data_IF_933205150639
#
_entry.id   IF_933205150639
#
_cell.length_a   1.000
_cell.length_b   1.000
_cell.length_c   1.000
_cell.angle_alpha   90.00
_cell.angle_beta   90.00
_cell.angle_gamma   90.00
#
_symmetry.space_group_name_H-M   'P 1'
#
loop_
_entity.id
_entity.type
_entity.pdbx_description
1 polymer ?
#
# COMPACT_ATOMS: atom_id res chain seq x y z
N UNK A 1 35.99 -1.22 -5.09
CA UNK A 1 35.20 -2.25 -5.24
C UNK A 1 34.04 -2.43 -5.77
N UNK A 2 33.58 -1.27 -6.55
CA UNK A 2 32.75 -0.67 -7.36
C UNK A 2 32.10 -1.19 -8.16
N UNK A 3 33.02 -2.96 -8.71
CA UNK A 3 32.80 -4.06 -9.60
C UNK A 3 31.11 -4.67 -9.12
N UNK A 4 31.30 -5.05 -7.85
CA UNK A 4 30.23 -5.84 -6.84
C UNK A 4 29.08 -4.99 -6.59
N UNK A 5 28.70 -4.09 -6.55
CA UNK A 5 27.51 -3.43 -6.73
C UNK A 5 27.17 -3.16 -7.97
N UNK A 6 27.83 -2.23 -8.82
CA UNK A 6 27.13 -2.16 -10.33
C UNK A 6 26.83 -3.68 -10.38
N UNK A 7 27.03 -4.67 -10.46
CA UNK A 7 26.80 -6.63 -10.99
C UNK A 7 25.29 -6.75 -9.67
N UNK A 8 25.57 -6.25 -8.71
CA UNK A 8 24.46 -6.75 -8.12
C UNK A 8 23.15 -5.96 -8.43
N UNK A 9 23.27 -4.66 -8.73
CA UNK A 9 22.09 -3.84 -9.71
C UNK A 9 21.25 -4.63 -10.76
N UNK A 10 22.28 -4.64 -12.02
CA UNK A 10 22.43 -5.02 -13.07
C UNK A 10 21.63 -6.87 -12.75
N UNK A 11 22.04 -7.37 -11.80
CA UNK A 11 21.21 -8.77 -11.39
C UNK A 11 19.83 -8.08 -10.92
N UNK A 12 19.75 -7.28 -10.25
CA UNK A 12 18.02 -6.88 -9.58
C UNK A 12 17.01 -6.56 -10.76
N UNK A 13 18.07 -5.96 -11.77
CA UNK A 13 16.81 -5.44 -12.91
C UNK A 13 17.28 -6.31 -14.23
N UNK A 14 18.06 -6.68 -14.07
CA UNK A 14 17.89 -8.55 -15.17
C UNK A 14 16.92 -9.23 -15.02
N UNK A 15 17.02 -9.39 -13.13
CA UNK A 15 15.63 -10.38 -12.44
C UNK A 15 14.38 -9.95 -12.64
N UNK A 16 13.85 -8.50 -12.63
CA UNK A 16 12.89 -7.89 -12.89
C UNK A 16 12.58 -8.26 -14.08
N UNK A 17 13.51 -7.48 -15.02
CA UNK A 17 13.32 -7.57 -16.29
C UNK A 17 12.50 -8.51 -16.97
N UNK A 18 13.18 -9.95 -16.67
CA UNK A 18 12.99 -10.97 -16.68
C UNK A 18 11.87 -11.67 -16.21
N UNK A 19 11.44 -11.05 -14.64
CA UNK A 19 10.30 -11.24 -13.97
C UNK A 19 8.72 -10.75 -14.75
N UNK A 20 9.29 -9.22 -15.13
CA UNK A 20 8.36 -8.82 -16.18
C UNK A 20 8.14 -9.34 -17.47
N UNK A 21 8.88 -10.12 -18.04
CA UNK A 21 8.56 -11.07 -19.35
C UNK A 21 8.27 -12.23 -18.93
N UNK A 22 8.07 -12.76 -17.97
CA UNK A 22 7.43 -14.30 -17.06
C UNK A 22 6.49 -14.17 -15.91
N UNK A 23 5.64 -12.50 -15.74
CA UNK A 23 4.59 -12.95 -14.70
C UNK A 23 3.63 -13.52 -14.89
N UNK A 24 3.20 -14.33 -15.38
CA UNK A 24 1.77 -14.73 -14.63
C UNK A 24 1.40 -16.05 -14.70
N UNK A 25 2.17 -16.53 -13.56
CA UNK A 25 1.98 -17.69 -12.74
C UNK A 25 3.52 -18.69 -12.14
N UNK A 26 3.99 -17.44 -11.04
CA UNK A 26 5.29 -17.65 -10.81
C UNK A 26 4.97 -18.16 -9.10
N UNK A 27 5.58 -18.81 -8.21
CA UNK A 27 5.23 -18.80 -6.65
C UNK A 27 6.18 -17.48 -6.51
N UNK A 28 5.62 -17.47 -4.70
CA UNK A 28 6.25 -15.97 -4.16
C UNK A 28 7.86 -15.96 -4.50
N UNK A 29 8.23 -15.00 -5.13
CA UNK A 29 9.48 -14.31 -5.24
C UNK A 29 9.88 -13.38 -4.16
N UNK A 30 10.67 -13.94 -3.72
CA UNK A 30 11.21 -12.79 -2.34
C UNK A 30 12.62 -12.43 -2.91
N UNK A 31 12.96 -10.96 -3.57
CA UNK A 31 14.50 -10.94 -4.01
C UNK A 31 14.33 -10.21 -3.02
N UNK A 32 15.54 -10.17 -2.63
CA UNK A 32 16.46 -9.68 -1.14
C UNK A 32 18.29 -9.21 -1.29
N UNK A 33 18.12 -7.65 -0.84
CA UNK A 33 19.51 -7.83 -1.12
C UNK A 33 20.39 -8.53 0.00
N UNK A 34 21.66 -8.46 -0.69
CA UNK A 34 23.01 -9.87 -0.27
C UNK A 34 23.50 -9.76 1.04
N UNK A 35 23.19 -8.53 2.06
CA UNK A 35 23.38 -8.26 3.10
C UNK A 35 22.37 -8.07 4.33
N UNK A 36 20.86 -8.44 3.74
CA UNK A 36 19.93 -8.89 4.59
C UNK A 36 20.09 -10.25 5.62
N UNK A 37 19.65 -10.26 6.82
CA UNK A 37 19.67 -11.34 7.54
C UNK A 37 18.06 -11.18 8.29
N UNK A 38 17.77 -12.15 8.49
CA UNK A 38 16.71 -11.98 9.23
C UNK A 38 16.51 -12.26 10.59
N UNK A 39 15.49 -11.63 10.92
CA UNK A 39 15.91 -10.77 12.51
C UNK A 39 14.15 -11.42 13.65
N UNK A 40 13.21 -11.72 12.42
CA UNK A 40 12.03 -11.99 12.89
C UNK A 40 11.77 -13.74 13.30
N UNK A 41 12.88 -14.30 13.81
CA UNK A 41 12.85 -15.58 14.29
C UNK A 41 11.46 -16.19 15.29
N UNK A 42 11.71 -17.81 15.20
CA UNK A 42 11.11 -18.47 16.46
C UNK A 42 11.01 -17.13 17.85
N UNK A 43 12.07 -17.33 17.95
CA UNK A 43 12.42 -16.94 19.42
C UNK A 43 12.48 -15.59 19.85
N UNK A 44 12.30 -14.50 18.52
CA UNK A 44 12.12 -13.46 18.31
C UNK A 44 10.46 -13.04 18.55
N UNK A 45 9.74 -13.57 17.76
CA UNK A 45 8.00 -13.78 17.66
C UNK A 45 8.07 -14.42 19.28
N UNK A 46 8.29 -15.33 19.96
CA UNK A 46 8.04 -15.68 21.23
C UNK A 46 8.23 -14.23 22.10
N UNK A 47 8.69 -13.37 21.93
CA UNK A 47 9.32 -12.23 22.78
C UNK A 47 7.87 -11.32 22.53
N UNK A 48 7.32 -11.15 21.59
CA UNK A 48 6.55 -10.36 20.75
C UNK A 48 5.18 -10.51 21.52
N UNK A 49 4.34 -9.31 22.03
CA UNK A 49 2.95 -9.85 22.56
C UNK A 49 2.57 -9.19 21.25
N UNK A 50 1.61 -10.06 20.39
CA UNK A 50 0.84 -10.09 18.85
C UNK A 50 -0.45 -9.74 19.16
N UNK A 51 -0.85 -8.52 20.31
CA UNK A 51 -2.33 -8.00 20.12
C UNK A 51 -2.81 -7.75 19.27
N UNK A 52 -2.48 -6.46 18.20
CA UNK A 52 -2.95 -6.13 17.50
C UNK A 52 -3.39 -6.64 16.05
N UNK A 53 -2.00 -7.58 15.88
CA UNK A 53 -2.27 -8.98 14.86
C UNK A 53 -3.35 -10.02 15.06
N UNK A 54 -3.03 -10.75 16.33
CA UNK A 54 -4.48 -11.55 16.83
C UNK A 54 -5.77 -11.12 16.81
N UNK A 55 -5.97 -9.49 17.17
CA UNK A 55 -7.59 -9.60 17.44
C UNK A 55 -7.40 -8.93 15.64
N UNK A 56 -7.07 -8.31 14.85
CA UNK A 56 -7.40 -8.38 13.39
C UNK A 56 -7.15 -9.84 12.78
N UNK A 57 -6.19 -10.80 13.04
CA UNK A 57 -6.32 -12.09 12.20
C UNK A 57 -7.71 -12.73 12.66
N UNK A 58 -8.71 -12.70 13.83
CA UNK A 58 -9.70 -13.23 14.81
C UNK A 58 -10.66 -12.22 13.38
N UNK A 59 -11.10 -10.52 13.72
CA UNK A 59 -12.00 -9.86 12.76
C UNK A 59 -11.88 -10.22 11.30
N UNK A 60 -10.61 -10.66 10.65
CA UNK A 60 -10.89 -11.24 9.40
C UNK A 60 -12.03 -12.77 9.51
N UNK A 61 -11.55 -13.35 10.33
CA UNK A 61 -12.85 -14.97 9.94
C UNK A 61 -13.77 -14.70 10.52
N UNK A 62 -13.85 -13.95 11.70
CA UNK A 62 -15.33 -13.31 12.51
C UNK A 62 -16.26 -12.61 11.72
N UNK A 63 -15.56 -11.56 11.74
CA UNK A 63 -16.70 -10.48 11.24
C UNK A 63 -16.80 -10.55 9.25
N UNK A 64 -15.30 -10.44 8.47
CA UNK A 64 -15.19 -10.29 7.36
C UNK A 64 -15.80 -11.74 6.63
N UNK A 65 -15.75 -13.01 7.25
CA UNK A 65 -15.69 -14.55 6.93
C UNK A 65 -14.88 -14.75 6.12
N UNK A 66 -13.81 -14.42 6.50
CA UNK A 66 -12.79 -14.97 5.79
C UNK A 66 -12.34 -16.04 5.52
N UNK A 67 -11.55 -17.15 4.34
CA UNK A 67 -10.91 -18.69 4.55
C UNK A 67 -9.93 -18.55 5.14
N UNK A 68 -9.97 -19.70 6.48
CA UNK A 68 -8.98 -19.81 7.26
C UNK A 68 -7.70 -19.73 6.26
N UNK A 69 -7.54 -20.16 5.40
CA UNK A 69 -6.30 -20.36 4.41
C UNK A 69 -6.18 -18.95 3.73
N UNK A 70 -6.85 -18.13 3.34
CA UNK A 70 -6.51 -16.60 2.97
C UNK A 70 -5.79 -15.75 4.15
N UNK A 71 -6.31 -16.11 5.68
CA UNK A 71 -5.86 -15.74 6.47
C UNK A 71 -4.66 -16.10 7.29
N UNK A 72 -4.39 -16.88 6.68
CA UNK A 72 -3.55 -17.92 7.02
C UNK A 72 -1.96 -17.39 6.03
N UNK A 73 -2.76 -17.53 4.72
CA UNK A 73 -1.69 -16.52 3.72
C UNK A 73 -1.00 -15.20 3.83
N UNK A 74 -2.01 -14.60 4.44
CA UNK A 74 -1.83 -13.18 5.03
C UNK A 74 -0.86 -12.79 5.96
N UNK A 75 -1.26 -13.85 7.16
CA UNK A 75 -0.19 -13.82 8.08
C UNK A 75 1.33 -14.23 7.70
N UNK A 76 1.22 -15.26 7.34
CA UNK A 76 2.79 -15.50 6.42
C UNK A 76 3.42 -15.06 5.57
N UNK A 77 2.48 -14.10 4.90
CA UNK A 77 3.09 -13.21 3.82
C UNK A 77 3.49 -12.05 4.67
N UNK A 78 2.78 -11.60 5.62
CA UNK A 78 3.38 -10.45 6.44
C UNK A 78 4.13 -10.48 7.51
N UNK A 79 4.65 -11.83 8.27
CA UNK A 79 6.17 -12.13 9.10
C UNK A 79 7.12 -12.03 7.65
N UNK A 80 6.87 -12.42 6.83
CA UNK A 80 7.69 -12.28 5.75
C UNK A 80 7.96 -10.75 5.53
N UNK A 81 7.19 -9.96 5.31
CA UNK A 81 7.61 -8.62 4.90
C UNK A 81 8.27 -8.28 6.01
N UNK A 82 7.51 -8.06 7.01
CA UNK A 82 8.27 -7.92 8.30
C UNK A 82 9.32 -8.27 8.56
N UNK A 83 9.84 -9.74 8.52
CA UNK A 83 11.12 -9.60 8.48
C UNK A 83 11.81 -9.51 7.75
N UNK A 84 11.98 -8.78 6.15
CA UNK A 84 12.26 -7.71 5.85
C UNK A 84 12.54 -6.19 6.42
N UNK A 85 11.48 -6.28 6.85
CA UNK A 85 11.77 -4.85 7.52
C UNK A 85 12.63 -4.62 8.74
N UNK A 86 13.15 -3.31 9.01
CA UNK A 86 14.28 -3.19 10.31
C UNK A 86 14.28 -3.96 11.42
N UNK A 87 14.50 -4.21 12.27
CA UNK A 87 14.15 -4.82 13.60
C UNK A 87 14.26 -3.74 14.30
N UNK A 88 12.69 -3.20 14.95
CA UNK A 88 12.71 -2.01 15.72
C UNK A 88 13.80 -1.85 17.14
N UNK A 89 14.47 -3.01 17.50
CA UNK A 89 14.88 -3.15 18.42
C UNK A 89 16.43 -2.78 18.19
N UNK A 90 16.47 -2.59 16.91
CA UNK A 90 18.20 -2.72 16.57
C UNK A 90 18.88 -1.23 17.19
N UNK A 91 19.62 -1.06 17.85
CA UNK A 91 20.69 -0.18 18.84
C UNK A 91 21.25 0.71 17.42
N UNK A 92 21.65 0.48 16.07
CA UNK A 92 21.92 1.35 15.08
C UNK A 92 20.93 1.71 14.31
N UNK A 93 21.11 2.62 13.65
CA UNK A 93 20.71 3.43 12.62
C UNK A 93 20.30 2.39 11.49
N UNK A 94 18.94 2.26 10.81
CA UNK A 94 18.88 1.85 9.73
C UNK A 94 17.57 2.06 8.55
N UNK A 95 17.67 2.23 7.26
CA UNK A 95 17.67 2.86 6.24
C UNK A 95 16.75 1.46 5.10
N UNK A 96 15.27 1.10 5.24
CA UNK A 96 14.98 -0.50 4.58
C UNK A 96 13.72 0.41 3.64
N UNK A 97 14.15 -0.24 2.05
CA UNK A 97 13.56 0.41 1.19
C UNK A 97 12.53 -1.18 0.18
N UNK A 98 11.85 -1.46 0.50
CA UNK A 98 11.23 -2.14 -0.20
C UNK A 98 9.72 -2.17 -0.71
N UNK A 99 9.22 -3.23 -1.87
CA UNK A 99 8.32 -2.78 -2.53
C UNK A 99 7.41 -4.48 -2.90
N UNK A 100 6.39 -4.35 -2.41
CA UNK A 100 5.02 -5.50 -2.42
C UNK A 100 4.52 -4.84 -3.59
N UNK A 101 4.67 -6.48 -4.37
CA UNK A 101 3.86 -6.03 -5.78
C UNK A 101 2.87 -7.48 -5.76
N UNK A 102 1.47 -7.27 -6.29
CA UNK A 102 0.31 -7.79 -5.96
C UNK A 102 -0.61 -6.94 -6.97
N UNK A 103 -1.19 -7.96 -7.90
CA UNK A 103 -2.44 -8.04 -8.52
C UNK A 103 -3.42 -7.10 -8.24
N UNK A 104 -4.34 -6.55 -9.24
CA UNK A 104 -5.60 -5.63 -8.81
C UNK A 104 -6.24 -6.23 -8.36
N UNK A 105 -6.50 -5.99 -6.57
CA UNK A 105 -7.50 -6.85 -5.87
C UNK A 105 -6.75 -7.88 -5.14
N UNK A 106 -5.64 -8.50 -5.51
CA UNK A 106 -4.91 -9.41 -4.67
C UNK A 106 -4.82 -9.32 -3.16
N UNK A 107 -5.43 -8.32 -2.75
CA UNK A 107 -5.68 -8.16 -0.98
C UNK A 107 -4.42 -7.48 -0.61
N UNK A 108 -3.74 -6.66 -1.45
CA UNK A 108 -2.36 -5.69 -1.02
C UNK A 108 -2.85 -4.96 0.25
N UNK A 109 -4.29 -4.75 0.46
CA UNK A 109 -4.70 -3.82 1.50
C UNK A 109 -4.90 -4.39 2.48
N UNK A 110 -5.41 -5.34 2.86
CA UNK A 110 -5.47 -6.32 3.88
C UNK A 110 -4.29 -6.55 4.20
N UNK A 111 -3.10 -7.07 3.28
CA UNK A 111 -1.90 -6.73 3.74
C UNK A 111 -0.75 -6.14 4.64
N UNK A 112 -0.72 -5.39 3.84
CA UNK A 112 -0.38 -3.73 4.52
C UNK A 112 -1.10 -3.89 6.04
N UNK A 113 -1.95 -3.61 5.61
CA UNK A 113 -3.13 -3.79 7.18
C UNK A 113 -2.49 -4.59 7.93
N UNK A 114 -2.32 -5.90 8.01
CA UNK A 114 -2.17 -6.54 8.60
C UNK A 114 -0.34 -6.35 9.10
N UNK A 115 0.03 -5.84 7.84
CA UNK A 115 1.73 -5.49 8.39
C UNK A 115 1.97 -4.24 9.65
N UNK A 116 1.36 -3.52 8.97
CA UNK A 116 0.48 -2.21 10.28
C UNK A 116 0.15 -2.68 11.73
N UNK A 117 -0.40 -3.72 11.55
CA UNK A 117 -0.77 -4.16 13.17
C UNK A 117 0.38 -5.12 13.85
N UNK A 118 1.23 -5.91 12.98
CA UNK A 118 2.42 -6.66 13.19
C UNK A 118 3.19 -5.58 14.10
N UNK A 119 3.51 -4.44 12.60
CA UNK A 119 4.92 -3.30 12.92
C UNK A 119 4.77 -2.97 14.83
N UNK A 120 3.56 -2.57 14.58
CA UNK A 120 2.86 -2.16 16.25
C UNK A 120 3.39 -3.12 17.04
N UNK A 121 3.22 -4.02 17.48
CA UNK A 121 3.20 -5.41 18.07
C UNK A 121 5.12 -5.40 18.12
N UNK A 122 5.38 -5.56 17.06
CA UNK A 122 7.06 -5.29 16.83
C UNK A 122 7.89 -4.43 17.29
N UNK A 123 7.30 -3.03 17.76
CA UNK A 123 8.06 -1.69 18.69
C UNK A 123 7.84 -0.72 17.53
N UNK A 124 7.43 -0.68 16.52
CA UNK A 124 7.56 0.56 15.71
C UNK A 124 6.51 1.34 16.34
N UNK A 125 7.13 2.50 16.45
CA UNK A 125 6.45 4.14 16.98
C UNK A 125 5.69 4.85 16.24
N UNK A 126 6.32 4.96 14.73
CA UNK A 126 5.02 5.94 13.96
C UNK A 126 5.38 5.09 12.60
N UNK A 127 3.60 5.24 12.57
CA UNK A 127 3.16 4.37 11.31
C UNK A 127 2.53 5.57 10.55
N UNK A 128 2.79 5.86 9.60
CA UNK A 128 2.60 6.99 8.02
C UNK A 128 2.05 5.84 6.59
N UNK A 129 0.91 5.95 6.52
CA UNK A 129 0.36 5.08 5.63
C UNK A 129 0.19 6.60 4.25
N UNK A 130 0.69 6.28 3.35
CA UNK A 130 0.86 7.26 2.11
C UNK A 130 -0.87 6.70 1.20
N UNK A 131 -1.46 7.41 0.75
CA UNK A 131 -2.91 7.08 0.31
C UNK A 131 -2.56 7.28 -1.27
N UNK A 132 -4.07 7.50 -2.58
CA UNK A 132 -3.52 8.59 -3.56
C UNK A 132 -3.53 10.12 -3.37
N UNK A 133 -3.92 10.74 -4.16
CA UNK A 133 -4.16 12.04 -4.61
C UNK A 133 -5.25 12.52 -3.87
N UNK A 134 -6.38 12.43 -3.84
CA UNK A 134 -7.53 12.71 -3.35
C UNK A 134 -8.10 12.67 -1.95
N UNK A 135 -8.65 13.28 -1.53
CA UNK A 135 -9.47 13.37 0.38
C UNK A 135 -9.95 12.53 0.18
N UNK A 136 -10.68 11.81 -0.89
CA UNK A 136 -12.09 10.85 -0.17
C UNK A 136 -11.31 8.97 -0.68
N UNK A 137 -9.82 8.94 -0.90
CA UNK A 137 -9.24 7.50 -1.03
C UNK A 137 -8.23 7.92 0.32
N UNK A 138 -8.20 8.61 0.75
CA UNK A 138 -7.24 9.08 1.65
C UNK A 138 -8.17 8.91 2.85
N UNK A 139 -9.42 9.54 3.08
CA UNK A 139 -10.46 9.17 4.13
C UNK A 139 -11.29 7.61 4.17
N UNK A 140 -11.44 7.18 2.45
CA UNK A 140 -11.75 5.77 2.96
C UNK A 140 -10.82 4.86 3.45
N UNK A 141 -9.26 5.02 3.05
CA UNK A 141 -8.29 4.24 3.76
C UNK A 141 -8.17 4.53 5.42
N UNK A 142 -8.28 5.81 5.83
CA UNK A 142 -8.63 5.92 6.79
C UNK A 142 -9.73 5.30 8.08
N UNK A 143 -11.02 5.59 7.02
CA UNK A 143 -12.08 4.45 7.70
C UNK A 143 -11.54 3.37 7.86
N UNK A 144 -11.21 2.67 6.80
CA UNK A 144 -10.58 1.22 6.84
C UNK A 144 -9.53 0.74 8.08
N UNK A 145 -8.53 1.58 8.58
CA UNK A 145 -7.43 1.30 9.76
C UNK A 145 -8.05 1.99 10.96
N UNK A 146 -8.98 2.93 10.99
CA UNK A 146 -10.19 2.74 12.23
C UNK A 146 -10.78 1.85 12.24
N UNK A 147 -11.08 1.15 11.39
CA UNK A 147 -12.29 -0.88 12.12
C UNK A 147 -11.09 -1.55 11.83
N UNK A 148 -9.98 -1.63 11.33
CA UNK A 148 -9.59 -2.54 11.06
C UNK A 148 -7.35 -2.88 12.09
N UNK A 149 -7.26 -1.65 12.56
CA UNK A 149 -6.27 -1.34 13.36
C UNK A 149 -6.53 -0.63 14.43
N UNK A 150 -7.28 0.57 14.83
CA UNK A 150 -7.50 1.29 15.46
C UNK A 150 -8.80 0.63 16.51
N UNK A 151 -9.65 0.42 15.95
CA UNK A 151 -11.03 -0.31 16.60
C UNK A 151 -11.81 1.20 16.71
N UNK A 152 -11.74 1.69 16.96
CA UNK A 152 -12.70 3.45 16.87
C UNK A 152 -12.75 4.07 15.45
N UNK A 153 -13.59 5.06 15.65
CA UNK A 153 -14.42 5.93 14.88
C UNK A 153 -13.32 7.30 15.05
N UNK A 154 -12.82 7.90 14.01
CA UNK A 154 -12.12 9.26 14.39
C UNK A 154 -12.85 10.64 13.57
N UNK A 155 -13.88 10.45 13.00
CA UNK A 155 -14.89 11.11 12.15
C UNK A 155 -15.48 12.52 13.40
N UNK A 156 -15.76 13.15 13.06
CA UNK A 156 -16.55 14.65 13.54
C UNK A 156 -17.50 13.88 14.47
N UNK A 157 -18.68 13.02 13.52
CA UNK A 157 -20.25 12.80 14.34
C UNK A 157 -19.30 11.69 15.38
N UNK A 158 -18.48 11.29 15.58
CA UNK A 158 -18.16 10.13 16.78
C UNK A 158 -18.03 10.98 17.90
N UNK A 159 -17.74 12.35 18.01
CA UNK A 159 -17.77 13.38 18.89
C UNK A 159 -19.06 13.82 19.95
N UNK A 160 -20.12 13.54 18.37
CA UNK A 160 -21.35 14.28 18.93
C UNK A 160 -22.82 13.00 19.93
N UNK A 161 -21.57 12.05 19.52
CA UNK A 161 -22.22 10.43 20.07
C UNK A 161 -21.71 10.03 21.71
N UNK A 162 -21.47 10.74 22.49
CA UNK A 162 -20.66 11.12 23.68
C UNK A 162 -21.09 8.94 24.67
N UNK A 163 -22.19 8.73 23.90
CA UNK A 163 -22.70 7.36 24.32
C UNK A 163 -22.19 6.43 24.13
N UNK A 164 -21.40 6.56 22.73
CA UNK A 164 -21.18 5.44 21.81
C UNK A 164 -19.74 4.84 22.01
N UNK A 165 -19.01 5.41 22.32
CA UNK A 165 -17.65 5.25 22.98
C UNK A 165 -17.57 3.60 23.70
N UNK A 166 -18.82 3.33 23.57
CA UNK A 166 -18.90 1.57 24.44
C UNK A 166 -19.14 0.94 23.15
N UNK A 167 -19.41 0.88 22.00
CA UNK A 167 -19.79 0.36 20.81
C UNK A 167 -18.66 -0.31 20.25
N UNK A 168 -18.37 -1.23 20.03
CA UNK A 168 -17.96 -2.17 19.12
C UNK A 168 -17.01 -1.78 17.80
N UNK A 169 -16.47 -1.52 17.49
CA UNK A 169 -16.20 -0.57 16.22
C UNK A 169 -15.16 -1.51 15.99
N UNK A 170 -15.06 -2.39 14.79
CA UNK A 170 -14.15 -3.37 13.77
C UNK A 170 -13.25 -4.20 14.77
N UNK A 171 -11.77 -3.97 14.88
CA UNK A 171 -11.08 -4.93 15.94
C UNK A 171 -11.74 -4.49 17.27
N UNK A 172 -12.12 -4.12 17.57
CA UNK A 172 -12.43 -3.08 19.39
C UNK A 172 -13.23 -4.64 20.07
N UNK A 173 -14.19 -5.09 19.15
CA UNK A 173 -14.61 -6.39 19.25
C UNK A 173 -14.12 -7.69 19.65
N UNK A 174 -12.58 -8.08 19.25
CA UNK A 174 -11.77 -8.65 19.62
C UNK A 174 -10.33 -8.74 20.50
N UNK A 175 -10.56 -7.03 21.02
CA UNK A 175 -9.64 -6.75 22.23
C UNK A 175 -9.38 -5.08 21.84
N UNK A 176 -10.26 -4.15 22.50
CA UNK A 176 -9.28 -3.17 22.93
C UNK A 176 -8.06 -2.79 23.50
N UNK A 177 -7.63 -2.34 22.77
CA UNK A 177 -6.11 -1.49 22.82
C UNK A 177 -6.24 0.03 23.31
N UNK A 178 -5.44 0.44 24.58
CA UNK A 178 -4.53 1.47 24.07
C UNK A 178 -3.44 1.63 24.00
N UNK A 179 -3.25 2.54 23.34
CA UNK A 179 -1.66 2.42 22.91
C UNK A 179 -1.04 2.95 21.66
N UNK A 180 -2.11 3.49 20.64
CA UNK A 180 -2.38 4.42 19.27
C UNK A 180 -2.80 5.23 19.48
N UNK A 181 -1.87 6.67 19.16
CA UNK A 181 -2.24 7.76 18.71
C UNK A 181 -2.75 7.85 17.42
N UNK A 182 -3.79 8.25 16.90
CA UNK A 182 -4.11 8.51 15.76
C UNK A 182 -3.74 10.05 15.43
N UNK A 183 -3.12 10.15 14.25
CA UNK A 183 -2.75 11.92 13.84
C UNK A 183 -3.51 12.50 13.09
N UNK A 184 -4.59 12.02 12.11
CA UNK A 184 -5.35 11.91 10.96
C UNK A 184 -6.90 11.62 11.60
N UNK A 185 -8.01 12.01 10.57
CA UNK A 185 -9.11 11.99 10.77
C UNK A 185 -9.63 10.84 9.63
N UNK A 186 -11.07 10.48 9.89
CA UNK A 186 -12.05 9.93 8.62
C UNK A 186 -12.65 11.45 7.83
N UNK A 187 -12.75 12.36 8.36
CA UNK A 187 -13.41 13.27 7.66
C UNK A 187 -12.76 13.70 6.55
N UNK A 188 -13.49 14.29 5.22
CA UNK A 188 -12.49 14.82 4.29
C UNK A 188 -11.16 15.71 4.31
N UNK A 189 -11.73 16.61 5.32
CA UNK A 189 -10.41 17.36 6.00
C UNK A 189 -9.92 17.35 7.17
N UNK A 190 -10.23 15.48 7.35
CA UNK A 190 -9.51 15.14 8.70
C UNK A 190 -7.33 15.00 8.76
N UNK A 191 -6.71 15.63 7.32
CA UNK A 191 -5.32 15.98 7.46
C UNK A 191 -4.98 16.49 8.33
N UNK A 192 -3.77 15.96 8.32
CA UNK A 192 -2.68 16.17 9.68
C UNK A 192 -3.00 17.67 10.19
N UNK A 193 -3.77 18.12 11.43
CA UNK A 193 -3.72 19.69 11.53
C UNK A 193 -2.19 20.21 11.70
N UNK A 194 -1.97 21.60 11.86
CA UNK A 194 -0.63 21.89 12.15
C UNK A 194 -0.58 21.43 13.81
N UNK A 195 0.60 20.59 13.86
CA UNK A 195 0.88 20.85 15.46
C UNK A 195 0.49 21.48 16.60
N UNK A 196 -0.11 21.45 17.16
CA UNK A 196 0.58 22.37 18.40
C UNK A 196 0.71 22.04 19.83
N UNK A 197 1.13 20.94 19.82
CA UNK A 197 1.93 20.84 21.31
C UNK A 197 3.37 19.90 20.85
N UNK A 198 4.16 19.83 21.82
CA UNK A 198 5.43 19.00 21.78
C UNK A 198 5.08 16.80 21.64
N UNK A 199 5.26 16.43 21.02
CA UNK A 199 4.99 14.90 20.70
C UNK A 199 6.46 13.98 21.81
N UNK A 200 5.73 12.97 22.66
CA UNK A 200 6.72 12.55 23.28
C UNK A 200 6.96 10.99 22.54
N UNK A 201 7.96 10.79 22.06
CA UNK A 201 7.80 9.14 21.71
C UNK A 201 9.03 9.05 22.66
N UNK A 202 8.83 7.53 22.93
CA UNK A 202 9.66 6.79 23.91
C UNK A 202 9.42 5.80 24.13
N UNK A 203 10.00 4.49 25.17
CA UNK A 203 10.44 3.28 25.49
C UNK A 203 8.75 2.93 25.41
N UNK A 204 8.08 3.65 26.67
CA UNK A 204 6.68 3.54 27.11
C UNK A 204 6.11 3.97 26.31
N UNK A 205 6.22 5.25 25.15
CA UNK A 205 5.10 6.00 24.45
C UNK A 205 4.60 5.11 23.46
N UNK A 206 2.70 5.25 23.00
CA UNK A 206 2.09 5.21 22.33
C UNK A 206 2.98 5.56 20.70
N UNK A 207 2.23 4.33 19.64
CA UNK A 207 2.76 4.53 18.69
C UNK A 207 1.90 5.36 18.10
N UNK A 208 2.27 6.37 17.42
CA UNK A 208 1.36 7.44 16.07
C UNK A 208 1.08 7.10 15.32
N UNK A 209 0.07 6.81 14.36
CA UNK A 209 -0.12 6.56 12.87
C UNK A 209 -1.12 7.53 12.59
N UNK A 210 -1.15 8.25 10.94
CA UNK A 210 -1.08 8.60 10.16
C UNK A 210 -1.56 8.10 8.57
N UNK A 211 -2.58 8.29 7.86
CA UNK A 211 -2.85 8.57 6.84
C UNK A 211 -3.02 9.66 6.56
N UNK A 212 -2.31 10.03 5.21
CA UNK A 212 -1.87 10.91 4.74
C UNK A 212 -1.70 11.05 2.53
N UNK A 213 -2.51 11.95 2.02
CA UNK A 213 -2.40 12.22 0.91
C UNK A 213 -1.36 12.48 0.35
N UNK A 214 -0.77 11.89 -0.66
CA UNK A 214 0.44 11.68 -1.75
C UNK A 214 0.48 13.66 -2.27
N UNK A 215 0.72 14.59 -1.09
CA UNK A 215 0.95 15.93 -1.66
C UNK A 215 1.73 16.31 -1.05
N UNK A 216 2.64 17.85 -1.39
CA UNK A 216 3.86 18.01 -0.83
C UNK A 216 3.15 19.20 0.73
N UNK A 217 1.88 19.67 0.55
CA UNK A 217 0.90 20.36 1.51
C UNK A 217 0.86 19.79 2.80
N UNK A 218 0.17 18.16 2.36
CA UNK A 218 0.34 17.69 3.69
C UNK A 218 1.41 16.57 3.99
N UNK A 219 2.17 16.45 3.08
CA UNK A 219 3.51 15.99 3.49
C UNK A 219 4.61 16.78 4.49
N UNK A 220 4.42 17.87 3.88
CA UNK A 220 5.14 19.14 4.86
C UNK A 220 4.72 19.18 6.27
N UNK A 221 3.28 18.62 6.64
CA UNK A 221 3.18 18.83 7.82
C UNK A 221 3.23 17.73 8.74
N UNK A 222 3.51 16.31 8.30
CA UNK A 222 4.52 15.33 8.70
C UNK A 222 5.18 15.57 8.81
N UNK A 223 5.99 16.29 7.81
CA UNK A 223 7.78 16.55 8.52
C UNK A 223 7.80 17.76 9.37
N UNK A 224 6.65 18.21 9.55
CA UNK A 224 6.53 19.43 10.82
C UNK A 224 6.49 18.86 11.99
N UNK A 225 5.66 17.48 12.03
CA UNK A 225 4.93 16.75 13.09
C UNK A 225 6.65 16.31 13.88
N UNK A 226 7.34 15.62 12.55
CA UNK A 226 8.61 14.41 12.97
C UNK A 226 9.86 15.21 13.63
N UNK A 227 9.96 16.76 13.04
CA UNK A 227 10.66 17.77 13.90
C UNK A 227 10.32 18.52 15.39
N UNK A 228 8.82 17.97 15.47
CA UNK A 228 8.64 18.31 17.13
C UNK A 228 8.29 17.56 17.49
N UNK A 229 8.64 16.05 17.21
CA UNK A 229 9.04 14.81 18.23
C UNK A 229 10.21 15.08 18.55
N UNK A 230 9.90 15.40 20.24
CA UNK A 230 10.70 15.33 21.52
C UNK A 230 11.17 13.93 21.86
N UNK A 231 12.49 13.19 21.26
CA UNK A 231 12.64 12.11 21.78
C UNK A 231 13.40 12.32 22.63
N UNK A 232 13.72 11.94 24.00
CA UNK A 232 14.74 11.27 24.90
C UNK A 232 15.67 11.08 24.63
N UNK A 233 15.52 10.53 23.54
CA UNK A 233 16.63 9.92 22.55
C UNK A 233 16.80 10.58 21.28
N UNK A 234 16.76 11.92 20.81
CA UNK A 234 17.51 12.59 19.81
C UNK A 234 18.66 12.08 19.33
N UNK A 235 18.49 11.18 18.33
CA UNK A 235 19.47 10.96 17.65
C UNK A 235 20.54 11.82 17.55
N UNK A 236 22.07 11.51 17.50
CA UNK A 236 23.42 11.94 17.35
C UNK A 236 23.42 13.29 16.31
N UNK A 237 22.07 13.66 15.54
CA UNK A 237 22.14 14.63 14.38
C UNK A 237 20.85 15.39 14.51
N UNK A 238 19.67 15.34 15.39
CA UNK A 238 18.59 15.73 14.95
C UNK A 238 17.67 15.16 14.55
N UNK A 239 17.61 13.71 14.02
CA UNK A 239 16.63 13.41 14.02
C UNK A 239 15.72 11.62 14.78
N UNK A 240 15.13 11.69 14.40
CA UNK A 240 14.24 10.83 15.30
C UNK A 240 14.37 9.69 15.09
N UNK A 241 15.11 9.02 16.56
CA UNK A 241 15.89 7.37 16.76
C UNK A 241 14.62 6.77 16.51
N UNK A 242 13.49 6.76 16.69
CA UNK A 242 12.65 5.89 17.05
C UNK A 242 12.25 4.91 15.23
N UNK A 243 11.85 4.04 15.50
CA UNK A 243 11.33 3.01 13.75
C UNK A 243 10.17 3.33 13.54
N UNK A 244 10.69 3.97 12.77
CA UNK A 244 9.17 4.37 11.51
C UNK A 244 8.58 3.51 10.37
N UNK A 245 7.64 3.07 10.37
CA UNK A 245 7.45 1.99 9.48
C UNK A 245 6.28 3.19 8.15
N UNK A 246 6.95 3.49 6.66
CA UNK A 246 5.97 4.26 5.79
C UNK A 246 5.57 3.34 4.95
N UNK A 247 4.40 3.19 4.61
CA UNK A 247 3.82 2.02 3.67
C UNK A 247 3.34 3.35 2.50
N UNK A 248 3.53 2.93 1.36
CA UNK A 248 3.11 3.51 0.02
C UNK A 248 2.40 3.07 -0.49
N UNK A 249 0.97 3.03 -0.58
CA UNK A 249 -0.11 2.75 -1.52
C UNK A 249 -0.76 3.37 -2.56
N UNK A 250 -0.38 2.27 -3.98
CA UNK A 250 -0.20 3.08 -5.09
C UNK A 250 1.17 4.18 -5.17
N UNK A 251 2.34 2.92 -4.53
CA UNK A 251 3.69 3.41 -4.97
C UNK A 251 4.35 4.06 -6.28
N UNK A 252 3.33 3.36 -8.13
CA UNK A 252 3.84 4.05 -9.02
C UNK A 252 3.03 5.67 -9.05
N UNK A 253 2.37 5.67 -8.36
CA UNK A 253 1.36 7.09 -8.33
C UNK A 253 1.78 8.03 -7.24
N UNK A 254 2.31 9.16 -7.68
CA UNK A 254 2.82 10.46 -7.55
C UNK A 254 4.44 10.27 -6.31
N UNK A 255 4.68 9.26 -5.98
CA UNK A 255 6.26 9.36 -5.17
C UNK A 255 7.09 9.25 -5.80
N UNK A 256 7.24 8.28 -6.86
CA UNK A 256 8.08 8.25 -8.35
C UNK A 256 8.63 9.72 -8.76
N UNK A 257 10.08 10.06 -8.94
CA UNK A 257 10.08 11.14 -9.52
C UNK A 257 9.64 10.69 -11.19
N UNK A 258 8.57 11.94 -11.03
CA UNK A 258 8.91 11.81 -12.57
C UNK A 258 9.29 12.89 -13.78
N UNK A 259 10.30 14.12 -12.78
CA UNK A 259 11.00 14.59 -13.64
C UNK A 259 12.24 14.23 -14.80
N UNK A 260 11.76 14.46 -15.88
CA UNK A 260 12.85 14.46 -16.87
C UNK A 260 14.01 14.60 -16.79
N UNK A 261 14.91 15.57 -15.88
CA UNK A 261 16.00 15.81 -14.68
C UNK A 261 16.14 14.61 -13.59
N UNK A 262 16.83 13.53 -13.41
CA UNK A 262 16.95 12.32 -12.35
C UNK A 262 18.13 13.00 -11.64
N UNK A 263 18.48 14.11 -11.09
CA UNK A 263 18.98 14.76 -9.81
C UNK A 263 17.84 15.18 -9.27
N UNK A 264 18.29 14.63 -8.03
CA UNK A 264 17.57 14.40 -6.46
C UNK A 264 17.01 15.89 -6.79
N UNK A 265 18.07 17.28 -6.46
CA UNK A 265 17.60 18.40 -6.25
C UNK A 265 16.39 18.59 -6.95
N UNK A 266 15.76 18.03 -8.20
CA UNK A 266 14.95 18.59 -9.34
C UNK A 266 13.28 17.82 -8.98
N UNK A 267 13.47 16.81 -8.19
CA UNK A 267 12.68 16.05 -7.58
C UNK A 267 11.44 16.78 -7.86
N UNK A 268 10.29 15.65 -8.44
CA UNK A 268 8.94 16.20 -7.90
C UNK A 268 8.77 17.03 -6.11
N UNK A 269 7.90 17.59 -6.18
CA UNK A 269 7.83 18.16 -4.74
C UNK A 269 6.88 16.94 -3.42
N UNK A 270 6.19 15.94 -4.12
CA UNK A 270 6.20 14.64 -3.42
C UNK A 270 7.46 14.15 -3.11
N UNK A 271 8.03 13.34 -4.08
CA UNK A 271 9.08 12.71 -4.25
C UNK A 271 10.16 13.22 -3.36
N UNK A 272 10.44 14.49 -3.51
CA UNK A 272 11.38 14.99 -2.44
C UNK A 272 10.73 15.25 -0.62
N UNK A 273 9.42 15.38 -0.61
CA UNK A 273 8.84 15.52 0.55
C UNK A 273 9.38 14.44 1.69
N UNK A 274 8.68 13.17 0.33
CA UNK A 274 8.78 11.66 0.81
C UNK A 274 10.22 11.22 1.73
N UNK A 275 11.59 11.48 0.44
CA UNK A 275 12.84 11.79 0.93
C UNK A 275 13.37 12.75 2.05
N UNK A 276 12.79 13.37 2.29
CA UNK A 276 13.22 14.50 3.45
C UNK A 276 12.47 13.80 4.82
N UNK A 277 11.43 12.74 4.92
CA UNK A 277 10.77 12.09 5.87
C UNK A 277 11.65 11.40 5.74
N UNK A 278 12.24 10.72 5.33
CA UNK A 278 12.77 9.39 5.09
C UNK A 278 14.55 9.87 6.03
N UNK A 279 15.16 10.55 4.82
CA UNK A 279 16.47 10.55 5.34
C UNK A 279 17.03 11.83 6.53
N UNK A 280 16.02 12.60 6.07
CA UNK A 280 16.49 14.39 7.01
C UNK A 280 16.07 13.73 8.56
N UNK A 281 14.50 13.19 8.67
CA UNK A 281 14.01 13.44 9.92
C UNK A 281 13.90 12.07 10.73
N UNK A 282 14.41 10.96 9.70
CA UNK A 282 14.39 9.86 10.89
C UNK A 282 15.64 9.01 10.32
N UNK A 283 16.28 8.23 11.94
CA UNK A 283 17.49 7.46 11.83
C UNK A 283 17.23 5.98 11.74
N UNK A 284 15.81 6.02 12.09
CA UNK A 284 15.74 4.28 11.54
C UNK A 284 14.11 4.26 10.59
N UNK A 285 14.52 4.26 9.83
CA UNK A 285 12.98 3.91 8.97
C UNK A 285 12.96 2.54 8.17
N UNK A 286 11.85 2.26 7.72
CA UNK A 286 11.37 1.43 6.53
C UNK A 286 10.22 1.62 5.54
N UNK A 287 10.48 1.96 4.76
CA UNK A 287 9.79 2.80 3.45
C UNK A 287 8.86 1.01 2.60
N UNK A 288 7.73 0.71 2.66
CA UNK A 288 7.58 -0.14 1.80
C UNK A 288 6.44 0.31 0.88
N UNK A 289 7.04 0.31 -0.46
CA UNK A 289 5.63 0.68 -1.38
C UNK A 289 4.83 -0.69 -1.90
N UNK A 290 3.40 -0.28 -1.77
CA UNK A 290 2.47 -1.26 -2.39
C UNK A 290 1.64 -0.79 -3.89
N UNK A 291 2.37 -2.10 -5.31
CA UNK A 291 1.68 -1.45 -6.03
C UNK A 291 1.19 -3.06 -6.89
N UNK A 292 0.43 -2.58 -7.61
CA UNK A 292 0.27 -3.56 -9.12
C UNK A 292 1.23 -2.96 -10.31
N UNK A 293 1.74 -2.36 -10.30
CA UNK A 293 2.41 -1.93 -11.20
C UNK A 293 3.76 -0.93 -10.79
N UNK A 294 4.94 -2.34 -11.36
CA UNK A 294 6.33 -2.05 -10.25
C UNK A 294 7.04 -1.21 -11.48
N UNK A 295 7.05 -1.02 -12.64
CA UNK A 295 7.58 -0.70 -13.82
C UNK A 295 8.27 0.65 -13.46
N UNK A 296 7.50 2.26 -12.55
CA UNK A 296 7.72 3.31 -12.47
C UNK A 296 8.64 3.22 -11.11
N UNK A 297 8.52 1.82 -10.32
CA UNK A 297 9.48 2.26 -8.87
C UNK A 297 10.52 1.25 -9.30
N UNK A 298 10.90 0.25 -9.95
CA UNK A 298 12.18 0.05 -10.62
C UNK A 298 12.67 0.28 -11.68
N UNK A 299 12.16 1.02 -11.98
CA UNK A 299 12.91 2.19 -13.30
C UNK A 299 13.68 3.43 -12.26
N UNK A 300 13.63 3.57 -11.41
CA UNK A 300 14.37 5.03 -10.33
C UNK A 300 15.71 4.52 -10.41
N UNK A 301 16.68 5.25 -11.14
CA UNK A 301 17.93 5.18 -10.95
C UNK A 301 18.02 5.22 -9.59
N UNK A 302 19.63 3.97 -9.20
CA UNK A 302 20.04 4.36 -7.89
C UNK A 302 20.74 5.81 -8.26
N UNK A 303 20.83 6.42 -7.06
CA UNK A 303 21.85 7.14 -6.76
C UNK A 303 22.75 7.17 -6.29
N UNK A 304 23.74 6.98 -6.51
CA UNK A 304 25.56 6.51 -5.97
C UNK A 304 25.00 7.36 -4.41
N UNK A 305 25.72 7.15 -3.30
CA UNK A 305 25.64 7.64 -2.03
C UNK A 305 26.59 8.72 -1.87
N UNK A 306 26.87 9.86 -3.09
CA UNK A 306 27.98 11.29 -3.44
C UNK A 306 26.83 11.77 -3.22
N UNK A 307 27.07 12.62 -2.40
CA UNK A 307 27.20 14.40 -1.95
C UNK A 307 26.88 14.30 -0.24
N UNK A 308 27.50 15.15 0.74
CA UNK A 308 27.61 15.74 2.33
C UNK A 308 26.36 16.28 2.19
N UNK A 309 25.39 15.73 1.16
CA UNK A 309 24.09 17.08 1.42
C UNK A 309 22.69 15.28 2.14
N UNK A 310 21.89 15.82 3.04
CA UNK A 310 21.15 14.74 3.93
C UNK A 310 19.93 14.76 3.00
N UNK A 311 20.22 14.36 2.11
CA UNK A 311 19.28 13.80 1.09
C UNK A 311 19.46 12.62 0.62
N UNK A 312 20.57 11.87 0.51
CA UNK A 312 21.31 11.39 -0.22
C UNK A 312 21.05 10.20 -1.33
N UNK A 313 19.74 9.54 -1.12
CA UNK A 313 19.38 8.66 -1.94
C UNK A 313 17.50 8.60 -2.38
N UNK A 314 17.08 7.90 -3.55
CA UNK A 314 16.00 8.18 -3.65
C UNK A 314 15.14 6.54 -3.37
N UNK A 315 13.80 6.53 -3.21
CA UNK A 315 12.87 5.55 -3.09
C UNK A 315 13.28 4.27 -3.88
N UNK A 316 14.20 3.96 -4.54
CA UNK A 316 14.25 2.29 -4.77
C UNK A 316 14.22 1.52 -4.26
N UNK A 317 13.40 0.33 -4.23
CA UNK A 317 13.45 -0.83 -3.59
C UNK A 317 14.59 -1.64 -3.56
N UNK A 318 15.60 -1.08 -2.65
CA UNK A 318 16.85 -1.59 -3.02
C UNK A 318 17.12 -2.87 -1.68
N UNK A 319 16.16 -3.15 -0.95
CA UNK A 319 16.61 -4.18 0.19
C UNK A 319 15.62 -5.29 -0.16
N UNK A 320 14.04 -5.20 -0.65
CA UNK A 320 13.81 -6.63 -1.10
C UNK A 320 12.26 -5.80 -2.28
N UNK A 321 11.96 -7.03 -3.17
CA UNK A 321 10.89 -6.85 -3.67
C UNK A 321 9.95 -8.41 -3.20
N UNK A 322 8.96 -8.24 -2.51
CA UNK A 322 8.07 -9.33 -2.50
C UNK A 322 6.39 -9.40 -3.47
N UNK A 323 6.43 -10.46 -4.09
CA UNK A 323 5.50 -10.69 -4.63
C UNK A 323 4.01 -11.37 -3.91
N UNK A 324 2.91 -10.96 -3.97
CA UNK A 324 1.84 -11.51 -3.05
C UNK A 324 1.00 -12.61 -3.81
N UNK A 325 0.95 -13.80 -3.29
CA UNK A 325 0.30 -14.92 -3.61
C UNK A 325 -1.30 -13.85 -3.85
N UNK A 326 -1.72 -14.26 -5.01
CA UNK A 326 -3.28 -14.39 -5.96
C UNK A 326 -4.06 -15.33 -5.15
N UNK A 327 -5.10 -14.91 -4.54
CA UNK A 327 -6.20 -16.08 -3.95
C UNK A 327 -6.61 -16.62 -5.04
N UNK A 328 -7.22 -18.04 -4.92
CA UNK A 328 -7.37 -19.01 -5.67
C UNK A 328 -8.92 -18.65 -6.13
N UNK A 329 -9.94 -17.34 -5.55
CA UNK A 329 -10.61 -16.41 -5.94
C UNK A 329 -10.88 -15.35 -6.55
N UNK A 330 -9.69 -14.88 -7.19
CA UNK A 330 -9.29 -14.24 -7.57
C UNK A 330 -9.77 -14.30 -8.91
N UNK A 331 -10.49 -13.10 -9.66
CA UNK A 331 -10.72 -13.27 -11.14
C UNK A 331 -10.08 -12.10 -11.65
N UNK A 332 -9.01 -12.45 -12.23
CA UNK A 332 -8.43 -11.50 -12.77
C UNK A 332 -8.02 -11.82 -14.41
N UNK A 333 -7.33 -10.89 -15.06
CA UNK A 333 -7.02 -11.10 -16.70
C UNK A 333 -6.82 -12.63 -17.40
N UNK A 334 -6.50 -13.45 -16.85
CA UNK A 334 -6.40 -14.81 -17.04
C UNK A 334 -7.96 -15.64 -17.02
N UNK A 335 -8.70 -15.03 -15.90
CA UNK A 335 -10.65 -15.97 -16.24
C UNK A 335 -10.97 -15.39 -16.99
N UNK A 336 -10.68 -13.48 -17.62
CA UNK A 336 -11.39 -12.98 -18.90
C UNK A 336 -10.74 -13.32 -19.87
N UNK A 337 -9.75 -13.58 -20.57
CA UNK A 337 -8.87 -13.16 -21.65
C UNK A 337 -8.50 -14.52 -21.72
N UNK A 338 -8.13 -15.57 -20.81
CA UNK A 338 -7.64 -16.99 -20.99
C UNK A 338 -5.89 -16.88 -21.46
N UNK A 339 -5.60 -15.93 -21.40
CA UNK A 339 -4.03 -15.89 -21.88
C UNK A 339 -3.18 -16.23 -21.08
N UNK A 340 -2.48 -17.68 -20.45
CA UNK A 340 -1.80 -17.52 -19.75
C UNK A 340 -0.10 -17.41 -20.40
N UNK A 341 1.10 -17.77 -20.21
CA UNK A 341 1.98 -16.98 -20.79
C UNK A 341 2.75 -17.92 -21.56
N UNK A 342 2.59 -19.21 -21.62
CA UNK A 342 3.15 -20.52 -22.58
C UNK A 342 2.30 -20.74 -23.39
N UNK A 343 1.06 -20.82 -23.76
CA UNK A 343 0.36 -21.22 -24.85
C UNK A 343 -0.37 -19.80 -25.67
N UNK A 344 0.14 -20.60 -27.18
CA UNK A 344 -1.27 -20.05 -27.87
C UNK A 344 -2.24 -19.89 -27.88
N UNK A 345 -3.47 -18.95 -27.27
CA UNK A 345 -4.91 -19.08 -27.00
C UNK A 345 -4.86 -20.29 -26.52
N UNK A 346 -5.14 -21.41 -25.58
CA UNK A 346 -5.28 -21.86 -24.41
C UNK A 346 -6.56 -22.14 -24.29
N UNK A 347 -7.70 -22.16 -25.32
CA UNK A 347 -9.27 -22.82 -25.32
C UNK A 347 -9.91 -23.19 -24.50
N UNK A 348 -8.74 -24.27 -23.66
CA UNK A 348 -9.05 -24.97 -22.66
C UNK A 348 -9.24 -24.37 -21.03
N UNK A 349 -9.25 -23.32 -20.96
CA UNK A 349 -9.95 -22.38 -19.87
C UNK A 349 -11.15 -22.04 -20.21
N UNK A 350 -12.39 -21.93 -19.60
CA UNK A 350 -13.64 -21.22 -19.68
C UNK A 350 -13.19 -20.20 -18.95
N UNK A 351 -13.15 -19.38 -20.09
CA UNK A 351 -13.21 -17.75 -20.69
C UNK A 351 -14.13 -17.66 -19.97
N UNK A 352 -14.69 -16.30 -19.39
CA UNK A 352 -15.68 -15.57 -18.77
C UNK A 352 -16.03 -14.63 -19.96
N UNK A 353 -16.71 -14.59 -21.05
CA UNK A 353 -16.75 -13.63 -21.97
C UNK A 353 -16.76 -12.37 -21.37
N UNK A 354 -16.24 -11.38 -21.50
CA UNK A 354 -16.34 -10.02 -21.77
C UNK A 354 -17.14 -9.69 -22.82
N UNK A 355 -17.08 -10.37 -23.77
CA UNK A 355 -17.51 -9.61 -24.89
C UNK A 355 -18.97 -10.68 -25.01
N UNK A 356 -20.53 -10.05 -24.74
CA UNK A 356 -21.80 -10.44 -24.86
C UNK A 356 -22.02 -9.91 -26.07
N UNK A 357 -22.51 -11.01 -27.27
CA UNK A 357 -23.00 -11.04 -28.76
C UNK A 357 -23.94 -10.02 -28.64
N UNK A 358 -24.30 -8.52 -28.99
CA UNK A 358 -25.12 -7.81 -29.15
C UNK A 358 -26.54 -8.33 -30.24
N UNK A 359 -27.56 -9.07 -29.94
CA UNK A 359 -28.12 -9.31 -30.45
C UNK A 359 -28.53 -8.40 -32.37
N UNK A 360 -28.02 -9.16 -33.52
CA UNK A 360 -28.10 -7.72 -34.74
C UNK A 360 -29.72 -7.03 -34.76
N UNK A 361 -30.09 -7.66 -34.30
CA UNK A 361 -31.84 -6.60 -34.25
C UNK A 361 -31.82 -5.57 -33.24
N UNK A 362 -30.89 -5.88 -31.87
CA UNK A 362 -30.40 -4.98 -31.04
C UNK A 362 -29.87 -3.81 -31.65
N UNK A 363 -28.03 -3.99 -32.55
CA UNK A 363 -27.55 -3.01 -33.98
C UNK A 363 -28.82 -2.06 -34.32
N UNK A 364 -29.50 -3.20 -34.97
CA UNK A 364 -30.40 -2.39 -36.11
C UNK A 364 -31.50 -1.24 -35.38
N UNK A 365 -31.97 -1.49 -34.06
CA UNK A 365 -32.60 -0.78 -32.89
C UNK A 365 -31.56 0.53 -32.96
N UNK A 366 -30.38 0.24 -32.57
CA UNK A 366 -29.58 1.30 -31.78
C UNK A 366 -29.08 2.06 -32.98
N UNK A 367 -29.32 1.96 -34.44
CA UNK A 367 -28.69 2.67 -35.48
C UNK A 367 -29.97 2.76 -36.42
N UNK A 368 -31.19 3.67 -36.03
CA UNK A 368 -32.39 3.39 -36.95
C UNK A 368 -32.16 3.19 -38.55
N UNK A 369 -33.15 3.10 -39.86
CA UNK A 369 -32.61 2.36 -40.71
C UNK A 369 -32.34 2.89 -41.64
N UNK A 370 -32.52 4.68 -41.17
CA UNK A 370 -31.84 5.70 -42.45
C UNK A 370 -30.26 6.37 -42.04
N UNK A 371 -29.60 5.33 -41.01
CA UNK A 371 -28.55 6.03 -40.50
C UNK A 371 -26.82 4.90 -41.06
N UNK A 372 -27.26 4.03 -42.35
CA UNK A 372 -26.31 3.41 -42.75
C UNK A 372 -25.14 4.18 -43.57
N UNK A 373 -25.32 5.25 -43.99
CA UNK A 373 -24.01 6.17 -44.29
C UNK A 373 -23.69 7.34 -43.74
N UNK A 374 -24.07 7.52 -42.16
CA UNK A 374 -23.25 8.60 -41.66
C UNK A 374 -21.87 7.88 -40.97
N UNK A 375 -21.04 9.03 -40.54
CA UNK A 375 -19.84 8.63 -39.94
C UNK A 375 -20.33 7.93 -38.27
N UNK A 376 -19.33 7.59 -37.94
CA UNK A 376 -19.60 6.73 -36.32
C UNK A 376 -20.20 8.25 -35.09
N UNK A 377 -19.20 8.89 -35.65
CA UNK A 377 -19.14 9.90 -34.54
C UNK A 377 -20.72 11.24 -34.77
N UNK A 378 -21.50 10.88 -35.55
CA UNK A 378 -22.64 11.93 -36.18
C UNK A 378 -23.72 11.29 -36.07
N UNK A 379 -23.95 9.73 -35.40
CA UNK A 379 -24.95 8.88 -34.62
C UNK A 379 -25.53 8.94 -33.67
N UNK A 380 -27.17 10.18 -33.86
CA UNK A 380 -27.63 9.87 -32.34
C UNK A 380 -28.33 8.83 -32.12
N UNK A 381 -28.06 8.57 -30.33
CA UNK A 381 -28.71 7.34 -30.14
C UNK A 381 -29.87 7.58 -29.73
N UNK A 382 -31.04 7.09 -30.58
CA UNK A 382 -32.40 7.44 -30.66
C UNK A 382 -33.03 6.49 -29.13
N UNK A 383 -32.20 5.21 -29.23
CA UNK A 383 -32.94 4.17 -28.37
C UNK A 383 -31.78 3.48 -27.35
N UNK A 384 -31.89 2.88 -26.42
CA UNK A 384 -30.97 1.71 -25.59
C UNK A 384 -31.65 0.53 -25.65
N UNK A 385 -30.84 -0.11 -26.55
CA UNK A 385 -31.00 -1.47 -26.74
C UNK A 385 -31.43 -2.54 -25.22
N UNK A 386 -31.69 -3.53 -25.51
CA UNK A 386 -32.34 -4.01 -23.92
C UNK A 386 -30.97 -4.67 -23.75
N UNK A 387 -30.18 -5.44 -24.66
CA UNK A 387 -28.45 -6.32 -24.20
C UNK A 387 -27.82 -4.77 -23.83
N UNK A 388 -27.72 -3.37 -24.19
CA UNK A 388 -26.90 -2.28 -23.56
C UNK A 388 -27.56 -2.10 -22.12
N UNK A 389 -28.82 -2.42 -21.68
CA UNK A 389 -29.35 -2.12 -20.43
C UNK A 389 -29.47 -2.81 -19.29
N UNK A 390 -29.46 -4.79 -19.89
CA UNK A 390 -29.00 -5.59 -19.23
C UNK A 390 -27.49 -5.11 -18.69
N UNK A 391 -26.61 -5.17 -19.99
CA UNK A 391 -25.20 -5.40 -19.48
C UNK A 391 -24.96 -3.56 -18.60
N UNK A 392 -25.72 -2.81 -18.32
CA UNK A 392 -25.53 -1.58 -17.71
C UNK A 392 -26.18 -1.82 -16.17
N UNK A 393 -27.21 -2.48 -16.46
CA UNK A 393 -27.69 -3.45 -15.04
C UNK A 393 -26.87 -4.55 -13.95
N UNK A 394 -26.13 -5.10 -15.16
CA UNK A 394 -25.24 -6.04 -14.31
C UNK A 394 -24.18 -5.36 -13.85
N UNK A 395 -23.46 -4.18 -14.65
CA UNK A 395 -22.74 -3.60 -14.53
C UNK A 395 -22.95 -2.67 -13.14
N UNK A 396 -24.12 -2.09 -13.03
CA UNK A 396 -24.78 -1.29 -11.54
C UNK A 396 -25.30 -2.11 -10.69
N UNK A 397 -25.67 -3.70 -10.78
CA UNK A 397 -25.85 -5.03 -9.82
C UNK A 397 -24.25 -5.07 -9.22
N UNK A 398 -23.82 -5.91 -10.24
CA UNK A 398 -21.78 -6.17 -9.57
C UNK A 398 -21.43 -4.45 -8.81
N UNK A 399 -21.69 -3.41 -9.05
CA UNK A 399 -20.70 -2.41 -8.49
C UNK A 399 -21.91 -2.20 -7.13
N UNK A 400 -22.78 -2.49 -7.12
CA UNK A 400 -23.91 -2.50 -5.85
C UNK A 400 -23.90 -3.42 -5.33
N UNK A 401 -23.71 -4.88 -5.52
CA UNK A 401 -23.22 -5.33 -4.66
C UNK A 401 -22.47 -5.85 -3.78
N UNK A 402 -21.25 -5.02 -3.37
CA UNK A 402 -20.20 -5.15 -2.79
C UNK A 402 -20.40 -4.96 -1.23
#
# INVERSE_FOLDING_TARGET
DLTDLESSFDEIKDIVEDFLCSSITVPTIDIQAKQWSPWLTEERKSTISWRYSNRYLSYLLAEKKWKETVVASIASSTDDILNHCGDPLLKHDFSIKGLVVGDVQSGKTANYTSLINKAIDAGYKVIIVLTGITNELRSQTQKRLDKEVLGLKTDIDSEKEETDRDVDYGVSKYGRLSGLNVLTSADLNGDLKKPNGVYSVGGMSPCYLAVIKKSPTTLKKVIQFLKRTVTSDVGKKGKMAFPLLLIDDEADLASVNTNKDQELQKSTGTNKSIREILYKNCAKFTYVGYTATPFANIFIAPHEKYSNEDDSDDIFPSDFIITLKTPSDYSGPLDFFGVDENTQDDDTHIRRDLLVDVDPKDLQSFVGDDDAFLPAAEKECMFIPDSLRIAVMCFLISAGAR
#
